data_IF_813983934726
#
_entry.id   IF_813983934726
#
_cell.length_a   1.000
_cell.length_b   1.000
_cell.length_c   1.000
_cell.angle_alpha   90.00
_cell.angle_beta   90.00
_cell.angle_gamma   90.00
#
_symmetry.space_group_name_H-M   'P 1'
#
loop_
_entity.id
_entity.type
_entity.pdbx_description
1 polymer ?
#
# COMPACT_ATOMS: atom_id res chain seq x y z
N UNK A 1 -16.12 1.75 -11.12
CA UNK A 1 -15.56 3.17 -11.38
C UNK A 1 -14.40 3.52 -10.53
N UNK A 2 -13.21 3.50 -10.59
CA UNK A 2 -11.97 4.27 -9.54
C UNK A 2 -12.23 4.53 -8.93
N UNK A 3 -12.03 4.46 -7.52
CA UNK A 3 -12.01 5.29 -6.37
C UNK A 3 -11.38 6.21 -6.60
N UNK A 4 -11.76 7.74 -5.82
CA UNK A 4 -10.74 8.41 -5.86
C UNK A 4 -9.53 8.61 -5.27
N UNK A 5 -8.43 9.27 -5.91
CA UNK A 5 -7.08 8.98 -5.47
C UNK A 5 -6.66 9.27 -3.62
N UNK A 6 -7.38 10.38 -3.23
CA UNK A 6 -7.49 10.34 -1.83
C UNK A 6 -8.04 9.40 -0.81
N UNK A 7 -9.11 8.72 -1.49
CA UNK A 7 -9.90 7.35 -0.34
C UNK A 7 -9.01 6.51 -0.49
N UNK A 8 -8.30 6.37 -1.96
CA UNK A 8 -7.71 5.20 -1.63
C UNK A 8 -5.83 5.13 -1.67
N UNK A 9 -5.38 6.39 -1.72
CA UNK A 9 -4.54 7.02 -0.43
C UNK A 9 -4.75 7.25 1.10
N UNK A 10 -5.95 7.33 1.51
CA UNK A 10 -6.24 6.93 3.01
C UNK A 10 -6.48 5.49 3.25
N UNK A 11 -6.97 4.45 2.16
CA UNK A 11 -6.86 3.23 2.53
C UNK A 11 -5.99 2.86 2.89
N UNK A 12 -4.77 3.02 1.99
CA UNK A 12 -3.62 1.99 1.87
C UNK A 12 -2.55 2.86 2.91
N UNK A 13 -3.05 4.15 3.66
CA UNK A 13 -2.25 4.59 5.18
C UNK A 13 -2.82 3.72 5.91
N UNK A 14 -4.28 3.09 6.10
CA UNK A 14 -4.46 2.44 6.76
C UNK A 14 -4.48 0.82 7.08
N UNK A 15 -3.87 0.33 5.85
CA UNK A 15 -3.48 -0.75 4.98
C UNK A 15 -1.84 -1.16 5.79
N UNK A 16 -1.19 -0.42 5.57
CA UNK A 16 0.00 0.18 5.81
C UNK A 16 0.20 0.41 7.60
N UNK A 17 -0.83 0.23 7.95
CA UNK A 17 -0.64 0.38 9.65
C UNK A 17 -0.04 -0.69 10.37
N UNK A 18 0.94 -0.13 11.42
CA UNK A 18 1.59 -0.95 12.42
C UNK A 18 0.91 -1.25 13.87
N UNK A 19 1.39 -1.69 14.91
CA UNK A 19 1.26 -2.03 15.94
C UNK A 19 -0.12 -2.93 16.35
N UNK A 20 -0.83 -1.81 17.42
CA UNK A 20 -2.17 -2.16 17.54
C UNK A 20 -3.52 -2.36 16.46
N UNK A 21 -3.16 -1.62 15.59
CA UNK A 21 -3.94 -1.50 13.95
C UNK A 21 -3.12 -2.46 12.66
N UNK A 22 -1.96 -3.56 12.97
CA UNK A 22 -1.71 -4.34 12.27
C UNK A 22 -2.77 -5.75 11.83
N UNK A 23 -3.19 -5.51 10.63
CA UNK A 23 -4.15 -6.49 10.00
C UNK A 23 -5.57 -6.32 10.21
N UNK A 24 -5.44 -5.28 10.81
CA UNK A 24 -6.93 -4.81 11.17
C UNK A 24 -7.66 -4.40 9.47
N UNK A 25 -9.00 -5.23 9.42
CA UNK A 25 -9.76 -4.39 8.16
C UNK A 25 -9.77 -3.24 8.74
N UNK A 26 -9.67 -2.16 7.67
CA UNK A 26 -9.02 -1.46 6.75
C UNK A 26 -10.78 -0.69 6.66
N UNK A 27 -11.91 -0.92 6.55
CA UNK A 27 -13.53 -0.89 6.51
C UNK A 27 -13.62 0.23 7.33
N UNK A 28 -13.79 -0.79 8.77
CA UNK A 28 -14.34 0.31 9.96
C UNK A 28 -13.66 2.15 10.12
N UNK A 29 -12.04 1.49 9.50
CA UNK A 29 -11.69 2.78 9.62
C UNK A 29 -11.24 4.06 9.15
N UNK A 30 -11.79 3.13 7.44
CA UNK A 30 -11.97 4.22 5.99
C UNK A 30 -14.06 4.85 6.20
N UNK A 31 -14.66 4.18 6.89
CA UNK A 31 -16.32 4.62 6.81
C UNK A 31 -15.99 5.66 7.97
N UNK A 32 -15.28 5.54 8.99
CA UNK A 32 -14.68 6.94 10.11
C UNK A 32 -14.46 8.35 9.23
N UNK A 33 -13.62 8.23 8.10
CA UNK A 33 -13.82 9.30 7.07
C UNK A 33 -14.04 9.09 6.18
N UNK A 34 -14.78 8.31 5.56
CA UNK A 34 -15.76 8.73 4.46
C UNK A 34 -17.12 8.36 4.76
N UNK A 35 -17.57 8.39 5.44
CA UNK A 35 -19.35 7.87 5.84
C UNK A 35 -20.24 7.75 4.71
N UNK A 36 -19.72 8.11 3.87
CA UNK A 36 -20.85 8.20 2.38
C UNK A 36 -20.72 7.12 1.76
N UNK A 37 -19.28 6.30 1.57
CA UNK A 37 -19.00 5.07 1.58
C UNK A 37 -20.01 4.19 1.90
N UNK A 38 -20.86 3.22 0.99
CA UNK A 38 -21.26 1.94 1.04
C UNK A 38 -20.02 0.69 1.25
N UNK A 39 -20.75 -0.34 1.55
CA UNK A 39 -19.79 -1.17 2.50
C UNK A 39 -19.36 -1.96 0.93
N UNK A 40 -19.84 -1.91 -0.18
CA UNK A 40 -19.29 -2.19 -1.12
C UNK A 40 -18.20 -1.56 -2.08
N UNK A 41 -18.86 -0.16 -1.78
CA UNK A 41 -17.24 0.43 -1.73
C UNK A 41 -16.11 0.08 -0.88
N UNK A 42 -16.14 0.38 0.21
CA UNK A 42 -15.34 0.05 1.42
C UNK A 42 -14.20 -1.23 1.11
N UNK A 43 -15.37 -2.61 0.62
CA UNK A 43 -14.55 -3.56 0.20
C UNK A 43 -13.58 -3.48 -1.05
N UNK A 44 -14.14 -3.10 -2.16
CA UNK A 44 -13.62 -2.28 -3.38
C UNK A 44 -11.92 -1.85 -3.05
N UNK A 45 -12.16 -0.85 -2.63
CA UNK A 45 -10.98 0.10 -1.74
C UNK A 45 -9.72 -0.95 -1.31
N UNK A 46 -10.27 -1.79 -0.08
CA UNK A 46 -9.68 -2.63 0.67
C UNK A 46 -9.01 -3.61 -0.27
N UNK A 47 -9.85 -3.66 -1.59
CA UNK A 47 -9.48 -5.10 -2.48
C UNK A 47 -8.31 -4.27 -3.29
N UNK A 48 -8.01 -2.94 -3.44
CA UNK A 48 -7.20 -2.04 -4.34
C UNK A 48 -6.30 -1.92 -3.58
N UNK A 49 -6.14 -1.34 -2.38
CA UNK A 49 -5.47 -1.38 -1.19
C UNK A 49 -4.31 -2.57 -0.97
N UNK A 50 -5.24 -3.48 -0.77
CA UNK A 50 -4.36 -5.34 -0.21
C UNK A 50 -3.56 -5.64 -1.21
N UNK A 51 -4.18 -5.21 -2.55
CA UNK A 51 -3.15 -5.71 -3.57
C UNK A 51 -1.67 -4.95 -4.15
N UNK A 52 -2.23 -3.18 -4.03
CA UNK A 52 -1.12 -2.42 -4.24
C UNK A 52 0.09 -2.80 -2.96
N UNK A 53 -0.38 -3.26 -1.97
CA UNK A 53 1.16 -3.10 -0.75
C UNK A 53 0.77 -4.59 -1.16
N UNK A 54 0.22 -5.83 -1.12
CA UNK A 54 1.13 -6.87 -1.77
C UNK A 54 2.05 -6.66 -3.10
N UNK A 55 1.82 -6.15 -4.14
CA UNK A 55 2.52 -6.25 -5.03
C UNK A 55 3.91 -5.24 -4.62
N UNK A 56 3.77 -3.96 -3.94
CA UNK A 56 4.79 -3.08 -3.60
C UNK A 56 6.05 -4.17 -2.80
N UNK A 57 5.61 -5.07 -1.46
CA UNK A 57 5.91 -6.24 -1.03
C UNK A 57 6.71 -6.87 -2.01
N UNK A 58 6.57 -7.67 -2.63
CA UNK A 58 6.58 -8.38 -3.94
C UNK A 58 8.05 -8.11 -4.80
N UNK A 59 7.58 -6.59 -5.42
CA UNK A 59 9.02 -6.07 -5.76
C UNK A 59 9.37 -5.64 -5.08
N UNK A 60 9.72 -4.94 -3.76
CA UNK A 60 10.90 -5.38 -3.05
C UNK A 60 12.04 -6.63 -2.90
N UNK A 61 11.18 -7.68 -2.32
CA UNK A 61 11.30 -8.73 -2.37
C UNK A 61 12.29 -9.69 -4.18
N UNK A 62 11.46 -8.97 -5.26
CA UNK A 62 12.25 -9.74 -6.55
C UNK A 62 13.33 -8.50 -6.50
N UNK A 63 13.17 -7.22 -6.78
CA UNK A 63 14.79 -6.35 -6.57
C UNK A 63 15.48 -6.92 -5.58
N UNK A 64 15.79 -7.39 -4.51
CA UNK A 64 16.24 -7.64 -3.29
C UNK A 64 16.74 -9.33 -3.62
N UNK A 65 16.33 -10.34 -4.70
CA UNK A 65 16.42 -11.46 -4.80
C UNK A 65 17.40 -11.23 -5.77
N UNK A 66 17.79 -10.50 -6.52
CA UNK A 66 18.80 -9.89 -8.13
C UNK A 66 19.55 -9.27 -7.50
N UNK A 67 19.83 -7.98 -7.00
CA UNK A 67 20.85 -6.85 -6.04
C UNK A 67 21.38 -7.04 -4.71
N UNK A 68 20.60 -8.09 -4.19
CA UNK A 68 20.58 -8.05 -2.51
C UNK A 68 19.76 -6.95 -1.87
N UNK A 69 20.21 -6.97 -0.52
CA UNK A 69 19.51 -5.87 0.39
C UNK A 69 19.72 -4.10 -0.43
N UNK A 70 20.69 -4.40 -1.33
CA UNK A 70 20.94 -2.93 -2.12
C UNK A 70 20.03 -2.34 -2.69
N UNK A 71 18.47 -2.54 -2.35
CA UNK A 71 17.31 -2.46 -3.14
C UNK A 71 17.28 -0.67 -3.10
N UNK A 72 17.57 -0.24 -4.32
CA UNK A 72 16.86 1.36 -4.30
C UNK A 72 15.74 1.80 -4.76
N UNK A 73 15.25 2.87 -3.87
CA UNK A 73 13.79 3.29 -3.13
C UNK A 73 13.37 4.04 -4.91
N UNK A 74 14.29 5.02 -5.96
CA UNK A 74 14.13 5.20 -7.22
C UNK A 74 13.56 4.03 -8.07
N UNK A 75 14.23 3.23 -8.07
CA UNK A 75 14.33 2.00 -9.11
C UNK A 75 12.53 1.42 -8.51
N UNK A 76 12.84 1.17 -7.21
CA UNK A 76 11.18 0.47 -6.72
C UNK A 76 10.45 1.07 -6.86
N UNK A 77 10.06 2.92 -7.29
CA UNK A 77 8.94 3.44 -7.33
C UNK A 77 8.94 4.12 -8.49
N UNK A 78 10.08 3.80 -9.88
CA UNK A 78 9.53 3.85 -10.75
C UNK A 78 8.68 2.96 -11.34
N UNK A 79 9.10 1.63 -10.74
CA UNK A 79 8.48 0.54 -11.38
C UNK A 79 6.92 0.31 -10.94
N UNK A 80 7.06 0.34 -9.36
CA UNK A 80 5.37 0.72 -8.53
C UNK A 80 4.31 1.51 -8.90
N UNK A 81 5.04 2.66 -9.25
CA UNK A 81 4.00 3.67 -9.71
C UNK A 81 3.85 3.82 -11.07
N UNK A 82 4.02 2.81 -12.12
CA UNK A 82 4.22 2.53 -13.00
C UNK A 82 2.65 2.15 -13.07
N UNK A 83 2.05 0.81 -12.23
CA UNK A 83 1.08 -0.15 -12.09
C UNK A 83 -0.08 0.63 -11.22
N UNK A 84 0.76 1.38 -10.18
CA UNK A 84 -0.26 2.27 -9.14
C UNK A 84 0.14 3.40 -9.08
N UNK A 85 -0.52 4.62 -9.66
CA UNK A 85 0.05 5.86 -10.30
C UNK A 85 -0.57 6.82 -9.21
N UNK A 86 -1.78 5.98 -8.91
CA UNK A 86 -2.41 7.06 -7.72
C UNK A 86 -1.96 7.30 -6.42
N UNK A 87 -0.66 6.33 -6.33
CA UNK A 87 0.23 6.04 -4.82
C UNK A 87 0.62 7.82 -4.53
N UNK A 88 0.72 8.56 -3.12
CA UNK A 88 1.06 9.60 -2.91
C UNK A 88 2.65 8.83 -2.06
N UNK A 89 3.38 9.87 -2.39
CA UNK A 89 4.52 9.78 -1.46
C UNK A 89 5.08 9.47 -0.28
N UNK A 90 4.27 9.84 0.65
CA UNK A 90 4.41 9.40 2.22
C UNK A 90 3.84 8.01 1.72
N UNK A 91 2.84 7.26 1.40
CA UNK A 91 2.04 5.93 1.36
C UNK A 91 3.58 4.91 0.53
N UNK A 92 4.09 5.33 -0.71
CA UNK A 92 5.24 5.34 -1.08
C UNK A 92 6.63 4.42 -0.12
N UNK A 93 7.01 5.85 0.65
CA UNK A 93 8.24 5.83 1.31
C UNK A 93 7.72 4.43 2.67
N UNK A 94 6.10 4.91 3.08
CA UNK A 94 5.85 3.66 4.27
C UNK A 94 6.07 1.88 3.38
N UNK A 95 5.70 2.15 2.43
CA UNK A 95 5.42 0.61 1.61
C UNK A 95 6.81 -0.04 1.55
N UNK A 96 7.82 0.39 0.85
CA UNK A 96 8.96 0.34 0.94
C UNK A 96 9.87 0.20 1.59
N UNK A 97 9.67 1.07 2.82
CA UNK A 97 10.29 0.49 3.80
C UNK A 97 9.84 -0.34 4.66
N UNK A 98 8.62 -0.86 4.77
CA UNK A 98 8.09 -2.58 5.34
C UNK A 98 8.28 -3.15 4.39
N UNK A 99 8.31 -2.75 3.29
CA UNK A 99 8.70 -4.25 2.20
C UNK A 99 10.42 -4.48 2.85
N UNK A 100 11.44 -3.52 2.83
CA UNK A 100 12.64 -3.71 2.80
C UNK A 100 12.62 -4.47 4.29
N UNK A 101 11.81 -3.91 5.71
CA UNK A 101 11.97 -4.75 6.77
C UNK A 101 11.40 -6.11 6.99
N UNK A 102 10.80 -6.43 5.93
CA UNK A 102 10.26 -8.04 5.90
C UNK A 102 11.27 -8.61 4.64
N UNK A 103 12.22 -8.35 4.45
CA UNK A 103 12.87 -9.05 3.16
C UNK A 103 14.72 -8.86 4.34
N UNK A 104 14.59 -8.02 5.45
CA UNK A 104 15.91 -8.26 6.35
C UNK A 104 15.74 -9.36 7.71
N UNK A 105 14.76 -9.89 7.39
CA UNK A 105 14.43 -11.06 8.44
C UNK A 105 14.14 -12.50 7.80
#
# INVERSE_FOLDING_TARGET
>A
MTPPSEILNTGLSLALAWGTDWLKPIQPRLAEQFPALTSDELDEVNTICQQAMRAGHQLVASLAKKDGLNVRFSEWETEFTHHYPWVNHENLSRLFSQGMYYNLK
#
